data_IF_947484310642
#
_entry.id   IF_947484310642
#
_cell.length_a   1.000
_cell.length_b   1.000
_cell.length_c   1.000
_cell.angle_alpha   90.00
_cell.angle_beta   90.00
_cell.angle_gamma   90.00
#
_symmetry.space_group_name_H-M   'P 1'
#
loop_
_entity.id
_entity.type
_entity.pdbx_description
1 polymer ?
#
# COMPACT_ATOMS: atom_id res chain seq x y z
N UNK A 1 15.37 -26.90 -10.80
CA UNK A 1 14.43 -26.40 -11.87
C UNK A 1 13.18 -27.12 -11.83
N UNK A 2 11.87 -26.70 -12.29
CA UNK A 2 10.56 -27.25 -12.29
C UNK A 2 10.52 -28.28 -12.84
N UNK A 3 10.08 -29.63 -11.87
CA UNK A 3 9.87 -30.73 -12.35
C UNK A 3 8.42 -30.85 -13.51
N UNK A 4 7.69 -29.77 -13.49
CA UNK A 4 6.43 -29.63 -14.15
C UNK A 4 6.45 -29.94 -16.07
N UNK A 5 5.43 -29.96 -16.54
CA UNK A 5 5.37 -30.44 -17.76
C UNK A 5 4.20 -29.20 -18.41
N UNK A 6 4.03 -28.62 -19.26
CA UNK A 6 5.05 -27.51 -19.90
C UNK A 6 5.92 -27.04 -18.80
N UNK A 7 7.42 -27.09 -19.40
CA UNK A 7 8.24 -25.78 -18.18
C UNK A 7 7.95 -24.93 -18.08
N UNK A 8 8.05 -24.16 -17.05
CA UNK A 8 7.89 -23.05 -16.30
C UNK A 8 8.43 -21.59 -17.43
N UNK A 9 7.84 -20.54 -17.84
CA UNK A 9 8.02 -19.67 -18.43
C UNK A 9 9.75 -19.01 -17.55
N UNK A 10 10.84 -18.71 -17.69
CA UNK A 10 11.53 -17.87 -17.39
C UNK A 10 11.30 -16.60 -16.73
N UNK A 11 11.87 -16.05 -15.55
CA UNK A 11 11.45 -15.03 -14.79
C UNK A 11 11.51 -13.63 -15.51
N UNK A 12 11.98 -13.37 -16.64
CA UNK A 12 11.98 -12.47 -17.34
C UNK A 12 11.29 -12.15 -18.63
N UNK A 13 10.51 -13.68 -18.84
CA UNK A 13 10.07 -13.62 -20.20
C UNK A 13 8.64 -12.77 -19.61
N UNK A 14 7.94 -12.49 -20.88
CA UNK A 14 6.16 -12.24 -21.19
C UNK A 14 5.50 -13.82 -20.58
N UNK A 15 4.82 -13.75 -20.10
CA UNK A 15 3.88 -14.82 -18.92
C UNK A 15 4.60 -15.74 -17.84
N UNK A 16 5.62 -14.90 -17.27
CA UNK A 16 6.54 -15.47 -16.01
C UNK A 16 5.28 -15.79 -14.56
N UNK A 17 4.32 -14.58 -14.75
CA UNK A 17 3.22 -14.88 -13.83
C UNK A 17 2.09 -16.13 -14.06
N UNK A 18 1.94 -16.61 -14.78
CA UNK A 18 1.19 -18.01 -15.72
C UNK A 18 2.15 -19.15 -14.69
N UNK A 19 3.04 -19.34 -13.76
CA UNK A 19 3.59 -20.15 -12.99
C UNK A 19 3.22 -20.54 -12.05
N UNK A 20 2.88 -21.83 -11.59
CA UNK A 20 2.11 -22.56 -10.25
C UNK A 20 2.66 -21.58 -8.89
N UNK A 21 1.69 -21.34 -8.07
CA UNK A 21 1.78 -21.01 -6.96
C UNK A 21 2.61 -21.91 -6.11
N UNK A 22 3.50 -21.99 -5.30
CA UNK A 22 4.08 -22.70 -4.57
C UNK A 22 4.27 -22.00 -2.53
N UNK A 23 3.85 -20.36 -2.96
CA UNK A 23 3.87 -20.02 -1.25
C UNK A 23 2.82 -18.98 -1.64
N UNK A 24 2.02 -18.91 -0.85
CA UNK A 24 0.62 -17.36 -0.78
C UNK A 24 0.91 -16.78 1.04
N UNK A 25 1.61 -15.88 0.41
CA UNK A 25 1.17 -14.93 1.70
C UNK A 25 -0.25 -13.93 2.04
N UNK A 26 -0.96 -13.71 2.00
CA UNK A 26 -2.17 -13.26 2.18
C UNK A 26 -1.76 -11.97 2.97
N UNK A 27 -1.79 -12.40 3.62
CA UNK A 27 -1.08 -10.93 4.90
C UNK A 27 -0.31 -9.88 4.38
N UNK A 28 0.54 -10.17 3.06
CA UNK A 28 1.46 -9.26 3.01
C UNK A 28 0.97 -8.91 1.05
N UNK A 29 -0.39 -9.46 0.73
CA UNK A 29 -0.66 -9.16 -0.56
C UNK A 29 0.12 -10.42 -1.63
N UNK A 30 1.09 -11.01 -1.24
CA UNK A 30 2.12 -11.85 -2.39
C UNK A 30 1.99 -13.06 -2.82
N UNK A 31 2.41 -13.88 -3.47
CA UNK A 31 2.47 -15.03 -3.90
C UNK A 31 3.84 -15.13 -4.48
N UNK A 32 4.94 -16.14 -4.54
CA UNK A 32 6.04 -16.91 -4.65
C UNK A 32 5.14 -18.13 -5.85
N UNK A 33 6.20 -18.10 -6.93
CA UNK A 33 5.57 -19.02 -8.27
C UNK A 33 6.61 -19.41 -7.89
N UNK A 34 6.70 -20.87 -8.74
CA UNK A 34 7.82 -21.93 -9.03
C UNK A 34 8.94 -21.59 -9.25
N UNK A 35 8.79 -20.64 -10.31
CA UNK A 35 9.95 -20.36 -11.50
C UNK A 35 10.75 -18.99 -10.49
N UNK A 36 10.47 -18.69 -9.68
CA UNK A 36 11.19 -17.84 -8.55
C UNK A 36 10.23 -16.40 -8.86
N UNK A 37 9.46 -16.26 -9.77
CA UNK A 37 8.61 -14.70 -10.14
C UNK A 37 7.75 -14.19 -8.76
N UNK A 38 7.68 -13.24 -8.29
CA UNK A 38 6.66 -12.80 -7.33
C UNK A 38 5.25 -12.29 -8.12
N UNK A 39 3.96 -12.84 -7.31
CA UNK A 39 2.66 -12.16 -8.10
C UNK A 39 2.32 -11.36 -6.55
N UNK A 40 2.13 -10.17 -7.25
CA UNK A 40 0.98 -9.36 -6.35
C UNK A 40 -0.16 -9.47 -6.41
N UNK A 41 -1.00 -9.39 -5.37
CA UNK A 41 -1.99 -9.44 -5.39
C UNK A 41 -2.95 -8.16 -6.13
N UNK A 42 -3.21 -8.66 -7.05
CA UNK A 42 -4.01 -7.11 -7.89
C UNK A 42 -5.11 -6.70 -7.46
N UNK A 43 -5.56 -6.69 -6.24
CA UNK A 43 -6.99 -6.62 -5.79
C UNK A 43 -7.04 -5.80 -4.33
N UNK A 44 -6.19 -4.74 -4.18
CA UNK A 44 -6.34 -4.31 -2.67
C UNK A 44 -7.59 -3.47 -2.89
N UNK A 45 -8.61 -3.77 -1.79
CA UNK A 45 -10.30 -2.93 -1.45
C UNK A 45 -9.57 -1.88 -1.26
N UNK A 46 -10.22 -0.87 -2.23
CA UNK A 46 -10.39 0.81 -1.95
C UNK A 46 -10.46 1.08 -0.24
N UNK A 47 -9.55 1.48 0.33
CA UNK A 47 -9.83 1.85 1.62
C UNK A 47 -10.49 3.07 1.43
N UNK A 48 -11.23 3.35 2.51
CA UNK A 48 -11.98 5.08 3.00
C UNK A 48 -10.98 6.36 3.39
N UNK A 49 -10.59 7.13 2.24
CA UNK A 49 -9.99 8.29 2.79
C UNK A 49 -10.06 9.14 3.69
N UNK A 50 -9.45 9.19 4.14
CA UNK A 50 -9.99 10.23 5.64
C UNK A 50 -8.80 11.58 5.15
N UNK A 51 -10.05 12.69 5.45
CA UNK A 51 -9.47 13.83 5.19
C UNK A 51 -8.81 14.60 5.72
N UNK A 52 -7.74 15.05 5.45
CA UNK A 52 -6.79 15.22 7.00
C UNK A 52 -7.15 17.07 6.83
N UNK A 53 -8.17 17.30 8.13
CA UNK A 53 -8.59 18.76 8.32
C UNK A 53 -7.36 19.19 8.85
N UNK A 54 -7.00 20.32 8.77
CA UNK A 54 -6.19 21.49 8.90
C UNK A 54 -6.72 22.04 10.51
N UNK A 55 -5.88 21.70 11.84
CA UNK A 55 -6.67 22.48 12.70
C UNK A 55 -6.91 23.88 12.76
N UNK A 56 -7.57 24.43 12.70
CA UNK A 56 -7.73 25.98 12.87
C UNK A 56 -6.90 26.45 14.47
N UNK A 57 -6.36 27.15 13.69
CA UNK A 57 -5.48 28.32 15.24
C UNK A 57 -6.47 28.94 15.66
N UNK A 58 -6.70 28.92 16.74
CA UNK A 58 -7.45 29.75 18.08
C UNK A 58 -7.28 31.27 17.77
N UNK A 59 -7.92 32.23 17.34
CA UNK A 59 -7.65 33.73 17.54
C UNK A 59 -7.26 34.04 18.63
N UNK A 60 -6.20 34.87 18.69
CA UNK A 60 -5.94 35.46 20.11
C UNK A 60 -6.92 36.10 20.57
N UNK A 61 -7.25 36.05 21.48
CA UNK A 61 -8.55 37.34 22.23
C UNK A 61 -7.93 38.83 22.23
N UNK A 62 -8.28 39.25 21.78
CA UNK A 62 -7.80 41.15 22.51
C UNK A 62 -7.42 41.15 23.19
N UNK A 63 -6.71 41.14 24.29
CA UNK A 63 -6.74 42.02 25.78
C UNK A 63 -7.14 43.32 25.50
N UNK A 64 -7.94 43.87 26.13
CA UNK A 64 -8.32 45.18 25.98
C UNK A 64 -7.72 45.91 27.37
N UNK A 65 -6.40 46.54 27.41
CA UNK A 65 -5.66 46.91 28.54
C UNK A 65 -7.21 48.19 28.57
N UNK A 66 -7.32 48.40 29.72
CA UNK A 66 -8.11 49.99 30.38
C UNK A 66 -6.86 50.34 30.97
N UNK A 67 -6.99 51.58 30.33
CA UNK A 67 -5.88 52.65 30.42
C UNK A 67 -6.53 53.50 31.93
N UNK A 68 -5.76 53.48 32.82
CA UNK A 68 -6.10 54.13 34.02
C UNK A 68 -5.99 56.03 33.73
N UNK A 69 -6.81 56.58 33.99
CA UNK A 69 -6.01 58.44 33.37
C UNK A 69 -6.16 58.86 35.15
N UNK A 70 -4.82 59.46 35.25
CA UNK A 70 -4.50 60.16 36.19
C UNK A 70 -5.13 61.64 36.46
#
# INVERSE_FOLDING_TARGET
>A
MCEHQPQCPAIDQPGAETAQVIMHHADLGWAMLCNGAIRLDSAVQAAPVIAITSRKRRAATPVTSRRIAA
#
